data_IF_615655391040
#
_entry.id   IF_615655391040
#
_cell.length_a   1.000
_cell.length_b   1.000
_cell.length_c   1.000
_cell.angle_alpha   90.00
_cell.angle_beta   90.00
_cell.angle_gamma   90.00
#
_symmetry.space_group_name_H-M   'P 1'
#
loop_
_entity.id
_entity.type
_entity.pdbx_description
1 polymer ?
#
# COMPACT_ATOMS: atom_id res chain seq x y z
N UNK A 1 -21.10 -14.82 12.22
CA UNK A 1 -21.30 -15.29 13.07
C UNK A 1 -20.16 -15.75 14.26
N UNK A 2 -19.33 -15.17 14.01
CA UNK A 2 -18.10 -15.17 14.71
C UNK A 2 -18.73 -13.93 16.38
N UNK A 3 -19.20 -13.34 15.88
CA UNK A 3 -20.16 -12.13 17.25
C UNK A 3 -20.91 -13.03 17.64
N UNK A 4 -21.96 -13.91 16.87
CA UNK A 4 -22.78 -14.47 18.35
C UNK A 4 -22.00 -15.63 18.45
N UNK A 5 -20.89 -15.84 18.39
CA UNK A 5 -20.08 -16.83 19.63
C UNK A 5 -19.41 -16.38 20.40
N UNK A 6 -19.07 -15.05 20.42
CA UNK A 6 -17.92 -13.96 21.27
C UNK A 6 -19.52 -14.25 22.23
N UNK A 7 -20.72 -13.52 21.72
CA UNK A 7 -21.95 -13.30 22.81
C UNK A 7 -22.06 -14.36 23.54
N UNK A 8 -21.82 -15.98 23.32
CA UNK A 8 -22.13 -17.20 23.79
C UNK A 8 -20.92 -16.98 25.43
N UNK A 9 -20.05 -16.83 24.49
CA UNK A 9 -18.84 -16.92 25.45
C UNK A 9 -18.75 -15.88 26.11
N UNK A 10 -19.47 -15.42 26.38
CA UNK A 10 -19.72 -14.21 27.54
C UNK A 10 -21.20 -14.47 28.19
N UNK A 11 -21.53 -16.00 28.07
CA UNK A 11 -22.77 -16.35 28.54
C UNK A 11 -24.32 -15.55 28.12
N UNK A 12 -24.10 -14.74 27.01
CA UNK A 12 -24.93 -14.23 26.18
C UNK A 12 -25.81 -15.73 25.19
N UNK A 13 -26.97 -15.69 25.89
CA UNK A 13 -28.30 -16.55 25.00
C UNK A 13 -28.38 -16.11 23.29
N UNK A 14 -27.78 -16.84 22.44
CA UNK A 14 -27.73 -16.80 21.55
C UNK A 14 -28.53 -17.17 20.27
N UNK A 15 -29.90 -17.51 20.00
CA UNK A 15 -31.09 -18.66 19.60
C UNK A 15 -31.00 -18.92 18.33
N UNK A 16 -30.59 -17.82 17.51
CA UNK A 16 -30.46 -17.48 15.51
C UNK A 16 -29.38 -16.01 15.43
N UNK A 17 -29.03 -16.13 13.99
CA UNK A 17 -28.44 -15.40 13.69
C UNK A 17 -29.37 -15.54 11.87
N UNK A 18 -29.66 -14.03 11.76
CA UNK A 18 -30.09 -13.83 10.14
C UNK A 18 -29.56 -12.87 9.73
N UNK A 19 -29.27 -12.58 8.54
CA UNK A 19 -29.09 -10.89 8.17
C UNK A 19 -30.23 -10.47 7.92
N UNK A 20 -30.13 -9.26 8.36
CA UNK A 20 -31.00 -7.93 8.60
C UNK A 20 -30.88 -6.99 8.44
N UNK A 21 -32.07 -5.87 8.26
CA UNK A 21 -31.67 -4.50 7.86
C UNK A 21 -31.65 -3.82 9.36
N UNK A 22 -30.47 -3.27 10.09
CA UNK A 22 -31.21 -2.17 11.25
C UNK A 22 -32.30 -1.07 11.10
N UNK A 23 -33.19 -1.21 11.94
CA UNK A 23 -34.33 -0.74 11.85
C UNK A 23 -33.65 1.26 11.80
N UNK A 24 -34.78 2.16 11.26
CA UNK A 24 -34.19 3.68 11.37
C UNK A 24 -34.47 4.45 12.89
N UNK A 25 -34.98 3.40 13.75
CA UNK A 25 -35.16 3.84 15.12
C UNK A 25 -33.99 3.19 16.17
N UNK A 26 -33.23 2.14 15.68
CA UNK A 26 -31.82 1.30 16.19
C UNK A 26 -31.42 2.01 17.03
N UNK A 27 -31.49 1.78 18.22
CA UNK A 27 -30.83 2.19 19.37
C UNK A 27 -29.21 1.80 19.50
N UNK A 28 -28.21 2.69 19.63
CA UNK A 28 -26.93 2.10 19.65
C UNK A 28 -26.41 1.96 21.17
N UNK A 29 -26.15 0.45 21.06
CA UNK A 29 -25.96 -0.39 22.51
C UNK A 29 -24.50 -0.36 22.90
N UNK A 30 -23.92 -0.48 22.25
CA UNK A 30 -22.05 -0.19 22.06
C UNK A 30 -21.68 0.40 20.81
N UNK A 31 -19.79 1.03 21.21
CA UNK A 31 -19.27 1.26 19.96
C UNK A 31 -17.97 0.97 20.71
N UNK A 32 -17.16 0.72 19.32
CA UNK A 32 -15.58 0.73 19.34
C UNK A 32 -15.16 1.74 18.75
N UNK A 33 -14.17 2.27 18.57
CA UNK A 33 -13.55 2.74 17.69
C UNK A 33 -12.45 1.90 16.75
N UNK A 34 -12.56 2.58 15.76
CA UNK A 34 -10.95 1.68 15.00
C UNK A 34 -9.66 2.43 15.23
N UNK A 35 -8.37 2.17 14.76
CA UNK A 35 -7.70 2.79 15.05
C UNK A 35 -7.26 3.89 14.02
N UNK A 36 -6.93 4.88 14.60
CA UNK A 36 -6.59 6.37 13.69
C UNK A 36 -6.16 5.61 12.38
N UNK A 37 -6.51 6.61 11.37
CA UNK A 37 -6.28 6.15 9.50
C UNK A 37 -4.90 6.23 9.26
N UNK A 38 -4.07 6.55 10.12
CA UNK A 38 -2.41 6.62 9.64
C UNK A 38 -2.11 5.16 9.86
N UNK A 39 -2.62 4.86 11.34
CA UNK A 39 -2.18 3.55 11.76
C UNK A 39 -2.79 2.59 10.59
N UNK A 40 -4.02 2.79 10.69
CA UNK A 40 -4.78 1.72 9.45
C UNK A 40 -3.73 1.59 8.10
N UNK A 41 -3.42 2.73 7.65
CA UNK A 41 -2.75 2.71 6.55
C UNK A 41 -1.29 2.21 6.34
N UNK A 42 -0.73 2.36 7.67
CA UNK A 42 0.85 1.36 8.27
C UNK A 42 0.57 0.43 8.03
N UNK A 43 -0.65 -0.13 9.00
CA UNK A 43 -0.78 -1.41 8.41
C UNK A 43 -0.87 -2.28 7.29
N UNK A 44 -1.97 -2.17 6.86
CA UNK A 44 -1.84 -2.12 5.36
C UNK A 44 -1.22 -2.19 4.41
N UNK A 45 -0.16 -0.88 4.06
CA UNK A 45 1.40 -0.98 3.36
C UNK A 45 2.23 -2.20 3.84
N UNK A 46 2.44 -2.43 5.53
CA UNK A 46 3.33 -3.35 6.07
C UNK A 46 3.00 -4.56 5.78
N UNK A 47 2.08 -5.51 6.23
CA UNK A 47 0.93 -6.33 5.60
C UNK A 47 0.70 -6.71 3.94
N UNK A 48 0.81 -5.63 3.12
CA UNK A 48 0.43 -5.46 2.04
C UNK A 48 -1.14 -6.58 1.95
N UNK A 49 -2.17 -5.53 2.92
CA UNK A 49 -3.78 -5.94 2.54
C UNK A 49 -4.33 -4.98 1.85
N UNK A 50 -4.57 -6.21 0.49
CA UNK A 50 -5.25 -5.51 -0.69
C UNK A 50 -6.89 -5.44 -0.08
N UNK A 51 -7.97 -5.90 0.77
CA UNK A 51 -8.94 -5.80 1.81
C UNK A 51 -8.91 -4.15 2.19
N UNK A 52 -7.82 -3.75 2.98
CA UNK A 52 -7.94 -2.68 3.51
C UNK A 52 -7.71 -1.57 2.31
N UNK A 53 -6.95 -2.09 1.15
CA UNK A 53 -6.43 -1.18 0.53
C UNK A 53 -7.69 -0.30 -0.35
N UNK A 54 -8.98 -1.65 -0.65
CA UNK A 54 -10.11 -1.73 -1.31
C UNK A 54 -11.47 -0.92 -0.37
N UNK A 55 -11.34 -0.70 0.63
CA UNK A 55 -12.30 -0.25 1.80
C UNK A 55 -11.62 1.18 1.75
N UNK A 56 -10.45 1.38 2.35
CA UNK A 56 -9.84 3.21 1.98
C UNK A 56 -9.81 3.76 0.65
N UNK A 57 -9.94 2.85 -0.61
CA UNK A 57 -10.13 3.44 -1.82
C UNK A 57 -11.53 4.13 -1.92
N UNK A 58 -12.60 2.94 -1.13
CA UNK A 58 -14.15 3.76 -1.68
C UNK A 58 -14.15 4.72 -0.13
N UNK A 59 -13.31 5.15 0.59
CA UNK A 59 -13.74 5.84 1.61
C UNK A 59 -13.38 7.08 0.67
N UNK A 60 -11.80 7.32 0.18
CA UNK A 60 -12.06 8.49 -0.58
C UNK A 60 -12.73 8.70 -1.79
N UNK A 61 -13.89 7.93 -2.04
CA UNK A 61 -15.14 8.65 -3.00
C UNK A 61 -15.77 8.59 -2.48
N UNK A 62 -16.40 8.69 -1.16
CA UNK A 62 -17.02 8.42 -0.15
C UNK A 62 -16.86 10.41 0.52
N UNK A 63 -15.58 10.72 0.88
CA UNK A 63 -15.33 11.70 1.70
C UNK A 63 -14.93 12.86 0.24
N UNK A 64 -14.98 12.69 -1.15
CA UNK A 64 -15.80 13.10 -1.83
C UNK A 64 -17.25 13.25 -2.27
N UNK A 65 -18.09 12.91 -1.35
CA UNK A 65 -19.44 13.29 -1.57
C UNK A 65 -20.05 12.14 -2.55
N UNK A 66 -19.30 10.61 -2.71
CA UNK A 66 -19.79 9.92 -3.77
C UNK A 66 -20.12 8.49 -2.72
N UNK A 67 -20.90 7.92 -4.02
CA UNK A 67 -21.39 6.46 -3.39
C UNK A 67 -20.87 5.45 -2.91
N UNK A 68 -19.34 5.22 -2.70
CA UNK A 68 -17.88 4.67 -2.52
C UNK A 68 -17.96 3.41 -3.51
N UNK A 69 -18.66 3.85 -4.50
CA UNK A 69 -18.17 2.35 -5.78
C UNK A 69 -16.97 2.62 -6.07
N UNK A 70 -16.45 1.38 -6.79
CA UNK A 70 -15.05 1.49 -7.02
C UNK A 70 -15.14 2.18 -8.01
N UNK A 71 -16.02 2.42 -9.24
CA UNK A 71 -15.69 3.38 -10.22
C UNK A 71 -15.32 5.02 -9.36
N UNK A 72 -16.46 4.93 -8.84
CA UNK A 72 -16.26 6.27 -7.88
C UNK A 72 -14.55 6.77 -7.37
N UNK A 73 -14.42 5.68 -6.48
CA UNK A 73 -12.89 6.05 -6.08
C UNK A 73 -11.76 5.82 -6.67
N UNK A 74 -12.06 5.30 -7.88
CA UNK A 74 -10.93 5.31 -8.94
C UNK A 74 -10.58 7.23 -9.28
N UNK A 75 -11.91 7.36 -9.82
CA UNK A 75 -12.43 8.71 -10.60
C UNK A 75 -11.89 9.83 -9.22
N UNK A 76 -12.10 9.96 -7.78
CA UNK A 76 -11.98 10.91 -6.80
C UNK A 76 -10.06 10.33 -6.59
N UNK A 77 -9.63 9.69 -6.96
CA UNK A 77 -8.36 9.35 -6.45
C UNK A 77 -7.78 10.25 -7.77
N UNK A 78 -8.23 10.02 -9.33
CA UNK A 78 -7.40 10.78 -10.13
C UNK A 78 -7.49 12.30 -10.31
N UNK A 79 -8.53 12.39 -10.00
CA UNK A 79 -9.01 13.70 -9.68
C UNK A 79 -7.68 14.54 -8.49
N UNK A 80 -7.69 13.49 -7.36
CA UNK A 80 -6.89 14.26 -6.45
C UNK A 80 -5.41 14.21 -6.68
N UNK A 81 -4.87 12.98 -7.37
CA UNK A 81 -3.23 13.28 -7.97
C UNK A 81 -3.21 13.82 -9.05
N UNK A 82 -4.24 13.95 -9.82
CA UNK A 82 -4.60 15.35 -11.31
C UNK A 82 -3.86 16.93 -10.14
N UNK A 83 -4.80 17.14 -9.17
CA UNK A 83 -3.90 18.49 -8.82
C UNK A 83 -3.08 18.44 -8.02
N UNK A 84 -2.39 17.14 -7.12
CA UNK A 84 -1.02 17.16 -6.85
C UNK A 84 0.20 17.03 -7.75
N UNK A 85 -0.35 17.09 -9.51
CA UNK A 85 0.67 16.98 -10.26
C UNK A 85 0.92 15.62 -10.04
N UNK A 86 0.68 14.43 -9.65
CA UNK A 86 1.18 13.00 -9.56
C UNK A 86 0.68 12.37 -10.68
N UNK A 87 -0.70 12.38 -11.07
CA UNK A 87 -1.01 11.79 -12.31
C UNK A 87 -0.46 11.99 -13.63
N UNK A 88 0.34 10.53 -14.07
CA UNK A 88 1.04 10.81 -15.25
C UNK A 88 0.35 10.58 -16.43
N UNK A 89 0.85 10.65 -17.72
CA UNK A 89 -0.07 10.17 -19.04
C UNK A 89 0.31 8.52 -18.60
N UNK A 90 -0.36 7.88 -19.19
CA UNK A 90 -0.99 6.47 -19.49
C UNK A 90 -1.38 5.40 -17.98
N UNK A 91 -1.57 6.31 -16.98
CA UNK A 91 -1.92 5.52 -15.88
C UNK A 91 -3.13 5.51 -15.66
N UNK A 92 -3.59 4.59 -15.95
CA UNK A 92 -4.93 4.03 -15.60
C UNK A 92 -5.31 2.66 -14.37
N UNK A 93 -6.76 3.17 -13.16
CA UNK A 93 -6.76 1.98 -12.29
C UNK A 93 -8.02 2.09 -12.24
N UNK A 94 -8.22 0.25 -11.56
CA UNK A 94 -9.53 -0.38 -11.81
C UNK A 94 -9.67 -0.67 -10.31
N UNK A 95 -8.84 -0.70 -9.34
CA UNK A 95 -8.94 -1.43 -7.81
C UNK A 95 -8.12 -0.37 -7.29
N UNK A 96 -8.21 -0.81 -5.61
CA UNK A 96 -7.59 -0.01 -4.76
C UNK A 96 -6.02 -0.61 -4.62
N UNK A 97 -6.87 -1.85 -5.02
CA UNK A 97 -5.52 -2.83 -4.14
C UNK A 97 -4.48 -3.13 -5.73
N UNK A 98 -4.60 -2.91 -6.83
CA UNK A 98 -3.75 -3.06 -8.12
C UNK A 98 -3.90 -4.52 -8.33
N UNK A 99 -4.41 -5.65 -7.92
CA UNK A 99 -4.86 -6.43 -8.23
C UNK A 99 -5.55 -6.66 -9.80
N UNK A 100 -6.00 -5.73 -9.97
CA UNK A 100 -6.53 -5.40 -12.27
C UNK A 100 -5.17 -5.73 -12.79
N UNK A 101 -5.39 -6.85 -13.51
CA UNK A 101 -4.85 -6.87 -14.65
C UNK A 101 -5.19 -6.10 -15.64
N UNK A 102 -6.18 -4.95 -15.80
CA UNK A 102 -6.13 -4.26 -16.70
C UNK A 102 -5.50 -2.38 -15.71
N UNK A 103 -4.88 -2.68 -14.74
CA UNK A 103 -4.46 -1.67 -14.21
C UNK A 103 -2.73 -1.26 -15.06
N UNK A 104 -2.90 0.20 -15.25
CA UNK A 104 -1.24 0.52 -15.96
C UNK A 104 -0.48 1.48 -14.86
N UNK A 105 0.61 1.38 -14.12
CA UNK A 105 1.17 2.64 -13.29
C UNK A 105 2.24 2.67 -13.58
N UNK A 106 2.40 3.78 -14.66
CA UNK A 106 3.92 4.05 -14.56
C UNK A 106 4.59 4.37 -13.63
N UNK A 107 6.01 3.97 -13.49
CA UNK A 107 7.29 3.57 -12.25
C UNK A 107 7.34 5.73 -12.13
N UNK A 108 7.08 6.80 -13.10
CA UNK A 108 6.86 7.62 -12.41
C UNK A 108 5.84 8.70 -11.62
N UNK A 109 4.52 7.47 -11.92
CA UNK A 109 3.15 8.08 -11.09
C UNK A 109 3.81 7.47 -9.85
N UNK A 110 4.32 6.46 -9.44
CA UNK A 110 4.57 5.80 -8.17
C UNK A 110 5.66 6.89 -8.03
N UNK A 111 6.95 7.42 -8.09
CA UNK A 111 7.95 8.39 -7.88
C UNK A 111 6.87 9.64 -7.37
N UNK A 112 6.39 9.91 -8.45
CA UNK A 112 5.74 11.21 -7.93
C UNK A 112 4.83 11.22 -6.86
N UNK A 113 3.95 10.05 -6.17
CA UNK A 113 3.43 10.05 -5.42
C UNK A 113 4.14 9.66 -3.86
N UNK A 114 5.25 9.32 -3.90
CA UNK A 114 6.46 9.19 -2.81
C UNK A 114 7.05 10.67 -2.68
N UNK A 115 7.38 11.48 -3.34
CA UNK A 115 8.24 12.64 -3.30
C UNK A 115 7.12 13.42 -2.77
N UNK A 116 5.88 13.77 -3.08
CA UNK A 116 4.87 14.66 -2.51
C UNK A 116 4.96 14.77 -0.98
N UNK A 117 5.31 13.05 -0.27
CA UNK A 117 5.25 12.87 1.23
C UNK A 117 6.91 12.81 1.50
N UNK A 118 7.68 12.45 1.04
CA UNK A 118 9.02 12.43 1.77
C UNK A 118 9.60 14.23 1.41
N UNK A 119 8.87 15.19 0.41
CA UNK A 119 9.47 16.72 0.78
C UNK A 119 8.27 17.34 1.98
N UNK A 120 7.93 16.72 2.33
CA UNK A 120 6.90 17.62 3.63
C UNK A 120 6.08 18.67 3.43
N UNK A 121 5.54 18.37 1.79
CA UNK A 121 4.72 18.99 0.96
C UNK A 121 3.43 18.61 1.82
N UNK A 122 3.30 17.34 1.96
CA UNK A 122 1.77 16.77 2.14
C UNK A 122 1.91 15.85 3.72
N UNK A 123 2.18 16.46 4.67
CA UNK A 123 1.91 15.60 5.88
C UNK A 123 1.24 14.16 5.87
N UNK A 124 0.34 14.68 5.61
CA UNK A 124 -0.81 13.77 5.52
C UNK A 124 -0.45 12.43 4.88
N UNK A 125 0.47 12.29 3.90
CA UNK A 125 1.48 11.36 3.59
C UNK A 125 2.31 11.10 4.40
N UNK A 126 2.99 11.20 5.40
CA UNK A 126 3.85 10.74 6.59
C UNK A 126 3.29 9.05 6.39
N UNK A 127 2.33 8.65 6.45
CA UNK A 127 1.88 7.36 7.21
C UNK A 127 1.95 6.21 5.72
N UNK A 128 2.19 6.84 5.02
CA UNK A 128 2.98 6.25 3.63
C UNK A 128 4.62 5.84 3.55
N UNK A 129 5.04 6.48 4.11
CA UNK A 129 7.09 6.87 4.74
C UNK A 129 6.75 5.65 5.92
N UNK A 130 6.55 5.68 7.17
CA UNK A 130 6.36 4.70 8.34
C UNK A 130 5.74 3.61 8.13
N UNK A 131 5.16 3.64 6.67
CA UNK A 131 4.01 2.38 6.92
C UNK A 131 5.19 0.91 5.87
N UNK A 132 5.73 1.75 5.32
CA UNK A 132 6.43 0.76 4.29
C UNK A 132 7.63 0.23 4.73
N UNK A 133 7.54 -1.47 4.31
CA UNK A 133 8.10 -2.91 4.64
C UNK A 133 9.76 -2.29 4.62
N UNK A 134 10.70 -3.18 5.72
CA UNK A 134 12.01 -2.24 5.76
C UNK A 134 12.92 -3.59 4.88
N UNK A 135 13.35 -3.64 3.81
CA UNK A 135 14.73 -5.04 3.51
C UNK A 135 15.19 -5.48 4.76
N UNK A 136 15.00 -6.60 4.15
CA UNK A 136 15.36 -7.99 5.16
C UNK A 136 14.69 -7.51 7.16
N UNK A 137 14.41 -6.65 7.08
CA UNK A 137 13.76 -6.70 8.36
C UNK A 137 12.04 -7.46 8.82
N UNK A 138 11.38 -6.43 8.28
CA UNK A 138 9.86 -6.76 8.68
C UNK A 138 9.07 -6.60 7.54
N UNK A 139 7.78 -7.02 7.74
CA UNK A 139 6.26 -6.86 6.62
C UNK A 139 6.88 -7.58 5.31
N UNK A 140 6.42 -7.23 4.37
CA UNK A 140 6.34 -8.41 2.76
C UNK A 140 8.06 -7.88 2.40
N UNK A 141 9.13 -7.70 3.01
CA UNK A 141 10.29 -7.65 2.43
C UNK A 141 10.89 -8.13 3.70
N UNK A 142 10.54 -8.83 4.93
CA UNK A 142 11.25 -9.67 5.98
C UNK A 142 11.90 -10.18 5.16
N UNK A 143 12.22 -11.37 4.38
CA UNK A 143 12.40 -12.41 4.11
C UNK A 143 13.61 -12.13 2.62
N UNK A 144 13.68 -10.83 1.67
CA UNK A 144 13.87 -10.38 0.63
C UNK A 144 15.39 -9.58 1.29
N UNK A 145 16.11 -9.47 0.00
CA UNK A 145 17.45 -9.20 0.38
C UNK A 145 18.57 -10.05 0.82
N UNK A 146 17.92 -11.33 0.57
CA UNK A 146 18.94 -11.97 1.29
C UNK A 146 19.78 -12.92 0.59
N UNK A 147 20.27 -12.90 -0.80
CA UNK A 147 21.35 -13.03 -1.88
C UNK A 147 22.51 -12.53 -1.24
N UNK A 148 23.40 -12.16 -1.60
CA UNK A 148 24.97 -11.84 -1.04
C UNK A 148 24.87 -10.30 -2.50
N UNK A 149 24.19 -10.05 -3.56
CA UNK A 149 24.21 -8.87 -4.21
C UNK A 149 23.09 -7.98 -3.90
N UNK A 150 22.36 -8.61 -2.92
CA UNK A 150 21.58 -7.37 -2.61
C UNK A 150 21.47 -7.17 -0.89
N UNK A 151 21.70 -7.76 0.01
CA UNK A 151 22.51 -7.82 1.27
C UNK A 151 22.76 -6.15 1.59
N UNK A 152 23.26 -4.97 0.80
CA UNK A 152 24.01 -3.62 0.79
C UNK A 152 22.45 -3.28 0.79
N UNK A 153 21.18 -3.70 0.84
CA UNK A 153 19.97 -2.56 0.87
C UNK A 153 19.25 -2.88 1.92
N UNK A 154 19.86 -4.08 2.75
CA UNK A 154 19.36 -4.38 4.20
C UNK A 154 19.11 -3.59 5.22
N UNK A 155 18.11 -3.14 6.23
CA UNK A 155 17.74 -2.03 6.81
C UNK A 155 18.06 -0.42 6.31
N UNK A 156 18.18 -0.56 4.92
CA UNK A 156 18.25 0.65 3.99
C UNK A 156 17.08 1.48 3.54
N UNK A 157 16.63 0.48 3.17
CA UNK A 157 15.31 0.25 1.70
C UNK A 157 14.39 -0.18 2.04
N UNK A 158 12.97 1.34 2.00
CA UNK A 158 11.70 0.85 2.35
C UNK A 158 11.25 0.87 1.38
N UNK A 159 10.21 -0.13 0.90
CA UNK A 159 9.69 0.04 0.12
C UNK A 159 7.95 -1.12 -0.16
N UNK A 160 7.33 -0.91 -1.01
CA UNK A 160 6.20 -1.37 -1.34
C UNK A 160 6.46 -2.31 -2.05
N UNK A 161 5.83 -3.86 -2.04
CA UNK A 161 5.90 -4.86 -3.24
C UNK A 161 4.88 -5.07 -4.07
N UNK A 162 4.93 -5.36 -5.30
CA UNK A 162 3.92 -5.18 -5.96
C UNK A 162 3.92 -6.35 -7.11
N UNK A 163 3.59 -7.78 -6.78
CA UNK A 163 3.08 -9.12 -7.26
C UNK A 163 2.15 -9.25 -7.74
N UNK A 164 1.97 -10.14 -8.92
CA UNK A 164 1.20 -10.83 -9.54
C UNK A 164 1.77 -11.63 -10.80
N UNK A 165 1.49 -12.70 -11.00
CA UNK A 165 2.49 -13.55 -11.71
C UNK A 165 2.32 -13.02 -13.60
N UNK A 166 4.32 -12.82 -13.79
CA UNK A 166 4.87 -12.27 -14.69
C UNK A 166 4.82 -10.67 -14.20
N UNK A 167 4.54 -10.28 -13.37
CA UNK A 167 4.50 -8.40 -12.79
C UNK A 167 4.99 -8.64 -11.64
N UNK A 168 6.09 -7.83 -11.63
CA UNK A 168 6.51 -7.99 -9.64
C UNK A 168 7.49 -5.92 -10.09
N UNK A 169 7.08 -5.56 -8.68
CA UNK A 169 7.07 -3.93 -8.52
C UNK A 169 7.75 -4.06 -6.89
N UNK A 170 8.55 -2.91 -7.06
CA UNK A 170 9.17 -2.35 -6.20
C UNK A 170 9.73 -0.99 -5.85
N UNK A 171 8.70 -0.32 -5.16
CA UNK A 171 8.88 1.01 -5.36
C UNK A 171 8.90 1.87 -3.60
N UNK A 172 9.57 2.91 -3.33
CA UNK A 172 9.88 3.33 -1.92
C UNK A 172 11.10 4.42 -2.25
N UNK A 173 12.07 4.57 -0.81
CA UNK A 173 13.14 5.09 -0.79
C UNK A 173 13.76 4.27 -0.16
N UNK A 174 15.26 4.66 -0.37
CA UNK A 174 16.71 4.34 0.16
C UNK A 174 17.33 5.39 1.05
N UNK A 175 17.92 5.09 1.78
CA UNK A 175 19.12 5.46 2.11
C UNK A 175 20.62 5.43 1.32
N UNK A 176 21.45 6.11 0.67
CA UNK A 176 22.52 5.81 0.33
C UNK A 176 23.40 5.88 1.73
N UNK A 177 24.68 4.98 1.28
CA UNK A 177 25.59 4.67 2.56
C UNK A 177 26.48 6.12 2.56
N UNK A 178 26.31 7.46 1.83
CA UNK A 178 26.63 8.89 2.21
C UNK A 178 25.54 9.92 2.73
N UNK A 179 24.37 8.79 3.22
CA UNK A 179 23.07 9.88 3.99
C UNK A 179 22.31 10.10 3.17
N UNK A 180 22.18 10.32 1.82
CA UNK A 180 21.21 10.94 0.63
C UNK A 180 20.23 9.98 0.52
N UNK A 181 18.79 10.30 0.30
CA UNK A 181 17.50 10.09 0.40
C UNK A 181 17.37 9.98 -1.08
N UNK A 182 16.85 8.33 -1.55
CA UNK A 182 16.97 8.16 -3.21
C UNK A 182 15.47 7.77 -3.31
N UNK A 183 14.90 8.10 -3.95
CA UNK A 183 13.16 7.04 -4.51
C UNK A 183 13.55 6.85 -5.78
N UNK A 184 12.73 5.53 -5.69
CA UNK A 184 12.79 4.48 -6.53
C UNK A 184 11.43 4.30 -6.92
N UNK A 185 11.26 3.42 -8.29
CA UNK A 185 10.14 2.65 -8.76
C UNK A 185 10.67 1.57 -9.77
N UNK A 186 10.94 0.56 -9.69
CA UNK A 186 11.31 -0.29 -10.72
C UNK A 186 9.78 -1.26 -10.35
N UNK A 187 9.51 -1.69 -12.32
CA UNK A 187 8.38 -2.37 -12.52
C UNK A 187 8.80 -3.50 -13.63
N UNK A 188 8.68 -4.88 -12.79
CA UNK A 188 9.31 -5.82 -14.48
C UNK A 188 7.79 -6.56 -14.68
N UNK A 189 7.54 -6.16 -16.25
CA UNK A 189 6.73 -7.18 -17.07
C UNK A 189 6.91 -8.29 -17.89
N UNK A 190 6.03 -9.03 -17.76
CA UNK A 190 6.22 -10.28 -18.54
C UNK A 190 8.03 -11.00 -18.05
N UNK A 191 7.74 -11.31 -16.77
CA UNK A 191 9.04 -11.81 -16.26
C UNK A 191 8.97 -13.20 -17.05
N UNK A 192 10.21 -13.97 -17.14
CA UNK A 192 10.16 -15.40 -18.05
C UNK A 192 9.93 -16.29 -16.58
N UNK A 193 10.20 -15.88 -15.15
CA UNK A 193 10.47 -16.65 -14.29
C UNK A 193 10.38 -15.30 -12.83
N UNK A 194 9.69 -15.38 -12.83
CA UNK A 194 8.84 -14.57 -11.32
C UNK A 194 9.66 -14.46 -10.00
N UNK A 195 10.51 -15.24 -9.97
CA UNK A 195 11.85 -15.44 -8.86
C UNK A 195 13.10 -14.74 -9.12
N UNK A 196 13.40 -14.97 -10.48
CA UNK A 196 14.68 -14.28 -10.99
C UNK A 196 14.05 -12.54 -11.60
N UNK A 197 12.70 -12.37 -11.38
CA UNK A 197 12.39 -10.93 -11.28
C UNK A 197 12.82 -10.44 -10.19
N UNK A 198 12.16 -11.15 -9.27
CA UNK A 198 12.51 -10.77 -7.84
C UNK A 198 13.93 -10.67 -7.20
N UNK A 199 14.88 -11.25 -7.59
CA UNK A 199 15.78 -10.88 -7.32
C UNK A 199 16.76 -9.86 -7.81
N UNK A 200 16.04 -9.53 -9.05
CA UNK A 200 16.50 -8.27 -10.11
C UNK A 200 16.61 -6.92 -9.00
N UNK A 201 14.96 -7.25 -8.86
CA UNK A 201 14.09 -6.65 -7.91
C UNK A 201 15.70 -5.83 -6.83
N UNK A 202 15.67 -6.67 -5.85
CA UNK A 202 16.44 -7.02 -4.83
C UNK A 202 17.98 -6.10 -4.86
N UNK A 203 18.08 -6.51 -5.79
CA UNK A 203 20.06 -6.30 -6.43
C UNK A 203 19.97 -4.87 -7.25
N UNK A 204 18.98 -5.05 -8.15
CA UNK A 204 19.03 -2.89 -8.41
C UNK A 204 19.00 -1.91 -7.69
N UNK A 205 18.10 -2.48 -6.45
CA UNK A 205 17.77 -1.71 -5.08
C UNK A 205 18.89 -1.88 -4.79
N UNK A 206 19.54 -2.41 -3.87
CA UNK A 206 20.44 -2.80 -2.99
C UNK A 206 21.74 -1.96 -4.09
N UNK A 207 22.08 -1.64 -5.46
CA UNK A 207 22.98 -1.16 -5.79
C UNK A 207 22.85 0.25 -6.34
N UNK A 208 20.99 0.57 -5.97
CA UNK A 208 21.13 2.31 -5.45
C UNK A 208 21.07 2.56 -4.24
N UNK A 209 21.16 1.93 -2.98
CA UNK A 209 21.27 2.02 -1.57
C UNK A 209 22.27 2.07 -1.56
N UNK A 210 23.57 1.54 -2.43
CA UNK A 210 25.20 1.83 -2.23
C UNK A 210 25.66 2.82 -3.10
N UNK A 211 25.04 3.58 -3.90
CA UNK A 211 25.25 4.86 -4.60
C UNK A 211 25.99 5.76 -3.95
N UNK A 212 27.05 5.77 -4.01
CA UNK A 212 28.12 7.22 -3.81
C UNK A 212 27.50 8.31 -4.16
N UNK A 213 26.12 9.26 -4.20
CA UNK A 213 25.57 10.09 -5.40
C UNK A 213 26.86 11.31 -4.86
N UNK A 214 27.45 11.78 -4.30
CA UNK A 214 28.54 12.50 -4.18
C UNK A 214 29.67 12.88 -5.17
N UNK A 215 29.95 13.40 -5.70
CA UNK A 215 30.94 13.17 -6.66
C UNK A 215 31.58 14.10 -6.40
#
# INVERSE_FOLDING_TARGET
DEFAALLRKQHIKVTGVSPAKAGTRAEELAGIDSLPLDKIIERMLMASDNDAAEVIARQVAIADGKPGTIADAMNSIKKTLTIMDAWTPGTRMYDGSGLSRSGRIPAATLVKVLRLGIGGEQPALAPVFTGLPVAGVEGSLQYRFADDGAQAGRGLVRAKTGTLSKVHALAGYAYTRDGELLIFAFVVNNAKNDWDAVEWLDRVTAAVASCGCRG
#
